data_IF_544191117310
#
_entry.id   IF_544191117310
#
_cell.length_a   1.000
_cell.length_b   1.000
_cell.length_c   1.000
_cell.angle_alpha   90.00
_cell.angle_beta   90.00
_cell.angle_gamma   90.00
#
_symmetry.space_group_name_H-M   'P 1'
#
loop_
_entity.id
_entity.type
_entity.pdbx_description
1 polymer ?
#
# COMPACT_ATOMS: atom_id res chain seq x y z
N UNK A 1 -2.57 -3.86 -3.83
CA UNK A 1 -2.20 -3.09 -4.98
C UNK A 1 -3.57 -3.67 -5.40
N UNK A 2 -4.16 -2.52 -6.33
CA UNK A 2 -5.54 -2.00 -7.06
C UNK A 2 -5.63 -2.81 -8.92
N UNK A 3 -4.33 -3.07 -9.06
CA UNK A 3 -4.31 -3.30 -10.53
C UNK A 3 -5.14 -2.63 -11.34
N UNK A 4 -4.58 -0.90 -11.03
CA UNK A 4 -5.28 0.19 -12.02
C UNK A 4 -6.62 0.44 -12.12
N UNK A 5 -7.81 -0.47 -11.14
CA UNK A 5 -8.52 -0.32 -10.78
C UNK A 5 -9.78 -1.30 -11.70
N UNK A 6 -8.50 -2.23 -12.50
CA UNK A 6 -9.40 -3.37 -13.20
C UNK A 6 -9.48 -4.80 -12.23
N UNK A 7 -10.46 -5.29 -13.17
CA UNK A 7 -10.16 -7.01 -12.78
C UNK A 7 -9.42 -7.49 -12.83
N UNK A 8 -8.78 -8.80 -11.94
CA UNK A 8 -7.98 -9.42 -12.00
C UNK A 8 -7.51 -10.18 -13.48
N UNK A 9 -8.71 -9.97 -14.30
CA UNK A 9 -8.83 -10.58 -15.36
C UNK A 9 -8.06 -9.12 -16.75
N UNK A 10 -8.62 -8.06 -16.19
CA UNK A 10 -8.14 -6.89 -16.57
C UNK A 10 -9.27 -6.69 -17.99
N UNK A 11 -10.29 -7.15 -17.43
CA UNK A 11 -11.28 -6.91 -18.86
C UNK A 11 -12.35 -5.98 -18.08
N UNK A 12 -12.43 -5.76 -16.82
CA UNK A 12 -13.42 -5.07 -16.55
C UNK A 12 -13.31 -3.82 -15.48
N UNK A 13 -13.27 -2.48 -15.97
CA UNK A 13 -12.93 -1.38 -14.96
C UNK A 13 -14.00 -1.31 -14.04
N UNK A 14 -13.54 -1.53 -12.21
CA UNK A 14 -14.24 -1.92 -11.10
C UNK A 14 -13.68 -1.04 -10.16
N UNK A 15 -13.45 0.18 -10.24
CA UNK A 15 -12.87 1.16 -9.67
C UNK A 15 -13.79 1.70 -7.96
N UNK A 16 -15.71 1.53 -8.94
CA UNK A 16 -16.09 1.30 -7.90
C UNK A 16 -16.86 0.52 -7.22
N UNK A 17 -16.62 -0.44 -7.17
CA UNK A 17 -16.72 -1.65 -6.57
C UNK A 17 -15.90 -1.56 -5.52
N UNK A 18 -14.75 -1.46 -6.08
CA UNK A 18 -13.34 -1.34 -4.94
C UNK A 18 -13.99 -0.11 -3.65
N UNK A 19 -14.49 1.07 -4.45
CA UNK A 19 -15.12 2.05 -4.01
C UNK A 19 -15.55 2.06 -2.57
N UNK A 20 -16.45 0.94 -2.77
CA UNK A 20 -17.80 0.56 -2.35
C UNK A 20 -17.33 -0.42 -1.09
N UNK A 21 -16.56 -1.44 -1.31
CA UNK A 21 -15.87 -2.43 -0.82
C UNK A 21 -14.98 -1.85 0.36
N UNK A 22 -13.59 -1.15 0.13
CA UNK A 22 -13.28 0.24 1.06
C UNK A 22 -14.19 0.50 1.91
N UNK A 23 -15.37 0.83 1.44
CA UNK A 23 -15.97 1.73 2.34
C UNK A 23 -16.71 0.99 3.09
N UNK A 24 -16.84 0.01 3.24
CA UNK A 24 -17.53 -1.14 4.04
C UNK A 24 -16.62 -1.37 5.24
N UNK A 25 -15.51 -1.48 4.90
CA UNK A 25 -14.29 -2.06 5.34
C UNK A 25 -13.85 -0.56 6.68
N UNK A 26 -13.88 0.62 6.33
CA UNK A 26 -14.31 1.67 7.12
C UNK A 26 -12.42 1.74 7.70
N UNK A 27 -11.41 1.35 6.93
CA UNK A 27 -10.48 1.78 7.69
C UNK A 27 -10.14 2.66 7.94
N UNK A 28 -8.78 3.28 9.31
CA UNK A 28 -8.49 4.73 9.58
C UNK A 28 -7.42 5.18 7.94
N UNK A 29 -6.64 3.89 7.72
CA UNK A 29 -5.82 4.03 6.59
C UNK A 29 -6.05 3.37 5.57
N UNK A 30 -5.47 3.45 4.39
CA UNK A 30 -5.76 2.46 3.31
C UNK A 30 -3.84 2.79 2.82
N UNK A 31 -3.58 1.53 2.23
CA UNK A 31 -2.13 1.83 1.29
C UNK A 31 -2.78 0.85 0.11
N UNK A 32 -2.91 1.83 -0.88
CA UNK A 32 -2.81 1.28 -2.38
C UNK A 32 -1.64 1.26 -3.41
N UNK A 33 -1.27 0.23 -4.22
CA UNK A 33 -0.37 0.53 -5.13
C UNK A 33 -1.17 -0.01 -6.55
N UNK A 34 -0.55 0.54 -7.71
CA UNK A 34 -0.91 1.09 -9.30
C UNK A 34 -2.16 2.12 -9.03
N UNK A 35 -2.04 2.99 -8.49
CA UNK A 35 -3.24 4.04 -8.78
C UNK A 35 -3.13 4.27 -9.49
N UNK A 36 -4.16 4.76 -10.66
CA UNK A 36 -3.63 5.60 -11.68
C UNK A 36 -4.27 7.73 -10.94
N UNK A 37 -2.76 8.40 -11.05
CA UNK A 37 -3.22 9.53 -11.71
C UNK A 37 -3.93 9.93 -12.48
N UNK A 38 -3.24 10.83 -13.43
CA UNK A 38 -4.00 11.30 -14.74
C UNK A 38 -3.92 9.84 -15.95
N UNK A 39 -4.69 9.87 -16.80
CA UNK A 39 -4.87 9.13 -18.15
C UNK A 39 -5.80 9.20 -19.05
N UNK A 40 -5.29 10.27 -19.75
CA UNK A 40 -6.10 10.89 -21.06
C UNK A 40 -6.63 9.93 -21.69
N UNK A 41 -6.22 8.79 -21.85
CA UNK A 41 -7.05 7.42 -23.41
C UNK A 41 -8.68 7.06 -22.67
N UNK A 42 -8.49 6.84 -21.06
CA UNK A 42 -9.57 5.89 -20.45
C UNK A 42 -10.69 6.43 -20.47
N UNK A 43 -11.14 7.77 -20.61
CA UNK A 43 -12.00 8.83 -20.42
C UNK A 43 -12.86 8.39 -21.41
N UNK A 44 -12.30 8.10 -22.57
CA UNK A 44 -13.19 7.51 -24.09
C UNK A 44 -13.50 6.17 -24.35
N UNK A 45 -12.78 4.66 -23.55
CA UNK A 45 -13.25 3.99 -23.37
C UNK A 45 -13.77 3.18 -22.63
N UNK A 46 -14.39 4.07 -21.11
CA UNK A 46 -15.01 3.72 -20.07
C UNK A 46 -16.01 4.55 -19.89
N UNK A 47 -17.37 4.21 -20.20
CA UNK A 47 -18.49 5.19 -19.19
C UNK A 47 -17.88 5.87 -17.89
N UNK A 48 -17.40 4.31 -17.44
CA UNK A 48 -17.79 4.58 -15.83
C UNK A 48 -16.43 5.02 -15.06
N UNK A 49 -15.46 5.94 -15.96
CA UNK A 49 -14.14 6.40 -15.68
C UNK A 49 -14.28 7.80 -14.75
N UNK A 50 -14.10 7.82 -13.77
CA UNK A 50 -13.96 8.80 -12.78
C UNK A 50 -13.36 10.16 -13.38
N UNK A 51 -13.80 11.39 -13.34
CA UNK A 51 -13.63 12.87 -13.65
C UNK A 51 -12.10 13.03 -12.69
N UNK A 52 -12.01 12.84 -11.68
CA UNK A 52 -11.24 13.14 -10.79
C UNK A 52 -10.20 11.87 -10.82
N UNK A 53 -8.81 11.95 -10.20
CA UNK A 53 -7.73 10.62 -10.16
C UNK A 53 -8.08 9.85 -9.23
N UNK A 54 -8.18 8.68 -9.85
CA UNK A 54 -8.61 7.34 -9.12
C UNK A 54 -8.29 7.57 -7.40
N UNK A 55 -7.43 7.81 -6.80
CA UNK A 55 -7.09 8.10 -5.34
C UNK A 55 -8.49 9.50 -4.52
N UNK A 56 -7.89 10.48 -5.69
CA UNK A 56 -9.22 11.24 -4.54
C UNK A 56 -10.53 10.91 -5.26
N UNK A 57 -11.05 10.13 -6.04
CA UNK A 57 -12.42 9.06 -6.20
C UNK A 57 -12.23 8.30 -5.27
N UNK A 58 -11.53 7.14 -4.49
CA UNK A 58 -11.34 6.35 -3.98
C UNK A 58 -11.97 6.91 -2.40
N UNK A 59 -10.52 8.12 -2.04
CA UNK A 59 -10.95 8.81 -0.85
C UNK A 59 -12.24 9.38 -0.27
N UNK A 60 -12.87 10.21 -1.78
CA UNK A 60 -14.11 10.33 -1.23
C UNK A 60 -14.21 11.39 0.19
N UNK A 61 -15.61 11.28 0.44
CA UNK A 61 -16.08 11.70 2.15
C UNK A 61 -15.13 11.18 3.06
N UNK A 62 -14.94 9.92 2.81
CA UNK A 62 -14.69 8.70 4.09
C UNK A 62 -13.24 9.21 4.50
N UNK A 63 -12.43 9.63 3.28
CA UNK A 63 -10.89 10.01 3.82
C UNK A 63 -10.62 11.47 3.40
N UNK A 64 -10.61 12.23 4.34
CA UNK A 64 -10.70 13.46 3.72
C UNK A 64 -8.99 14.19 3.52
N UNK A 65 -7.96 13.02 4.12
CA UNK A 65 -6.65 13.19 3.56
C UNK A 65 -6.42 12.22 2.79
N UNK A 66 -5.01 12.48 1.70
CA UNK A 66 -4.75 11.46 0.83
C UNK A 66 -3.01 12.14 0.41
N UNK A 67 -2.05 11.46 0.49
CA UNK A 67 -1.17 11.24 -0.02
C UNK A 67 -0.77 10.55 -1.77
N UNK A 68 -0.01 11.05 -2.66
CA UNK A 68 -0.01 10.03 -3.64
C UNK A 68 1.41 10.28 -4.79
N UNK A 69 1.74 9.60 -4.65
CA UNK A 69 3.26 9.60 -5.18
C UNK A 69 3.52 8.62 -6.54
N UNK A 70 3.58 9.64 -7.58
CA UNK A 70 4.08 9.48 -9.11
C UNK A 70 5.21 8.39 -8.99
N UNK A 71 4.95 7.19 -9.89
CA UNK A 71 5.97 6.34 -10.16
C UNK A 71 5.97 6.02 -11.41
N UNK A 72 5.47 5.25 -12.17
CA UNK A 72 5.72 5.65 -13.55
C UNK A 72 5.12 6.47 -14.24
N UNK A 73 5.38 7.10 -15.29
CA UNK A 73 4.66 8.35 -15.88
C UNK A 73 5.14 8.14 -17.39
N UNK A 74 3.91 7.98 -17.91
CA UNK A 74 3.87 7.56 -19.76
C UNK A 74 3.11 9.07 -20.18
N UNK A 75 3.24 9.04 -21.66
CA UNK A 75 2.63 10.18 -22.49
C UNK A 75 1.10 9.75 -22.47
N UNK A 76 0.32 8.88 -21.65
CA UNK A 76 -1.13 8.54 -21.89
C UNK A 76 -1.40 9.25 -20.14
N UNK A 77 -0.54 9.37 -19.38
CA UNK A 77 -0.33 9.36 -17.76
C UNK A 77 0.68 8.77 -16.88
N UNK A 78 0.25 8.62 -15.41
CA UNK A 78 0.92 8.18 -14.39
C UNK A 78 0.18 7.43 -13.52
N UNK A 79 0.66 6.40 -13.29
CA UNK A 79 0.55 5.71 -11.83
C UNK A 79 1.51 5.56 -10.42
N UNK A 80 0.96 5.17 -10.04
CA UNK A 80 1.32 5.08 -8.43
C UNK A 80 1.16 4.25 -7.20
N UNK A 81 1.47 4.99 -6.32
CA UNK A 81 1.44 4.62 -4.98
C UNK A 81 0.08 5.55 -4.54
N UNK A 82 -0.62 5.07 -2.86
CA UNK A 82 -1.21 6.15 -2.37
C UNK A 82 -1.50 5.78 -1.24
N UNK A 83 -1.95 6.78 -0.51
CA UNK A 83 -2.16 6.77 1.12
C UNK A 83 -3.34 7.47 0.99
N UNK A 84 -4.75 7.02 2.04
CA UNK A 84 -5.67 7.53 2.03
C UNK A 84 -5.53 7.41 3.79
N UNK A 85 -6.36 8.52 4.57
CA UNK A 85 -6.48 8.81 5.78
C UNK A 85 -7.62 9.59 5.88
N UNK A 86 -8.08 9.11 7.07
CA UNK A 86 -9.03 9.81 8.16
C UNK A 86 -8.49 10.78 9.12
N UNK A 87 -6.77 11.06 8.79
CA UNK A 87 -6.24 11.87 10.07
C UNK A 87 -5.40 12.35 8.97
N UNK A 88 -5.34 13.89 9.46
CA UNK A 88 -4.26 14.69 8.89
C UNK A 88 -2.97 14.42 8.41
N UNK A 89 -2.89 14.45 7.21
CA UNK A 89 -0.48 14.31 7.22
C UNK A 89 0.09 15.48 7.76
N UNK A 90 0.80 15.31 8.70
CA UNK A 90 1.95 16.11 9.05
C UNK A 90 2.80 17.09 7.94
N UNK A 91 3.04 15.81 7.10
CA UNK A 91 3.82 15.83 5.93
C UNK A 91 4.02 14.56 5.24
N UNK A 92 4.68 14.12 4.12
CA UNK A 92 4.03 13.10 2.93
C UNK A 92 5.42 13.61 2.36
N UNK A 93 6.24 12.18 1.81
CA UNK A 93 7.63 12.32 0.40
C UNK A 93 7.14 11.56 -0.48
N UNK A 94 7.05 11.42 -1.69
CA UNK A 94 7.70 10.22 -2.70
C UNK A 94 9.33 9.86 -2.57
N UNK A 95 9.64 8.92 -2.24
CA UNK A 95 11.15 8.56 -2.44
C UNK A 95 11.28 7.60 -3.75
N UNK A 96 11.69 8.40 -4.92
CA UNK A 96 12.23 7.80 -5.86
C UNK A 96 13.04 6.15 -5.34
N UNK A 97 12.71 4.97 -5.50
CA UNK A 97 13.75 3.84 -5.84
C UNK A 97 13.97 3.22 -6.88
N UNK A 98 13.68 3.54 -7.87
CA UNK A 98 13.57 2.91 -9.22
C UNK A 98 15.06 2.89 -9.91
N UNK A 99 14.92 1.25 -9.83
CA UNK A 99 16.58 0.62 -10.50
C UNK A 99 16.45 1.32 -11.82
N UNK A 100 15.28 0.74 -12.81
CA UNK A 100 15.23 0.95 -14.37
C UNK A 100 14.10 1.68 -14.43
N UNK A 101 14.30 2.49 -15.62
CA UNK A 101 13.67 3.72 -16.39
C UNK A 101 12.20 2.78 -16.52
N UNK A 102 11.95 1.60 -16.62
CA UNK A 102 10.56 1.16 -17.64
C UNK A 102 9.79 0.66 -16.60
N UNK A 103 10.53 0.38 -15.31
CA UNK A 103 9.75 -0.32 -14.10
C UNK A 103 9.84 0.71 -12.95
N UNK A 104 9.23 2.14 -12.67
CA UNK A 104 9.01 2.93 -12.00
C UNK A 104 8.56 2.39 -9.94
N UNK A 105 9.52 2.75 -9.41
CA UNK A 105 9.41 2.31 -7.84
C UNK A 105 9.64 3.23 -7.33
N UNK A 106 8.67 3.29 -6.02
CA UNK A 106 8.77 4.64 -4.96
C UNK A 106 8.46 4.18 -3.48
N UNK A 107 8.95 4.34 -2.83
CA UNK A 107 8.13 4.57 -1.05
C UNK A 107 7.53 5.90 -0.92
N UNK A 108 6.29 5.84 -0.84
CA UNK A 108 4.85 7.00 -0.33
C UNK A 108 5.29 6.98 1.29
N UNK A 109 5.97 7.70 2.10
CA UNK A 109 6.35 8.22 3.44
C UNK A 109 5.47 9.25 3.93
N UNK A 110 4.77 9.13 4.64
CA UNK A 110 3.98 9.93 5.35
C UNK A 110 4.02 9.93 6.79
N UNK A 111 3.68 11.33 7.30
CA UNK A 111 3.33 11.38 9.14
C UNK A 111 2.10 11.37 9.29
N UNK A 112 1.63 10.66 9.79
CA UNK A 112 -0.16 10.97 10.55
C UNK A 112 -0.11 11.77 11.78
N UNK A 113 -1.25 12.43 11.97
CA UNK A 113 -1.02 12.75 13.36
C UNK A 113 -2.69 12.74 13.96
N UNK A 114 -2.95 12.04 15.38
CA UNK A 114 -3.47 11.41 15.60
C UNK A 114 -4.16 12.81 16.90
N UNK A 115 -5.64 13.19 16.51
CA UNK A 115 -5.85 14.24 16.91
C UNK A 115 -6.75 14.26 18.52
N UNK A 116 -6.80 13.01 19.16
CA UNK A 116 -6.93 13.07 20.41
C UNK A 116 -5.75 13.37 20.98
N UNK A 117 -4.62 12.62 20.65
CA UNK A 117 -3.12 12.11 21.54
C UNK A 117 -2.20 12.96 21.04
N UNK A 118 -2.83 13.71 19.95
CA UNK A 118 -1.37 14.32 19.23
C UNK A 118 -0.31 13.58 18.61
N UNK A 119 -0.24 12.09 18.98
CA UNK A 119 0.73 10.78 19.01
C UNK A 119 0.73 11.47 16.73
N UNK A 120 1.87 11.08 16.19
CA UNK A 120 2.42 11.05 15.21
C UNK A 120 2.78 9.97 15.03
N UNK A 121 2.30 9.12 13.66
CA UNK A 121 2.52 7.50 13.31
C UNK A 121 3.05 7.71 12.09
N UNK A 122 3.94 7.11 11.30
CA UNK A 122 4.56 7.04 10.27
C UNK A 122 3.96 6.23 9.47
N UNK A 123 3.66 6.50 8.19
CA UNK A 123 3.31 5.36 7.59
C UNK A 123 3.82 5.32 5.97
N UNK A 124 3.88 4.37 5.82
CA UNK A 124 4.90 4.02 4.57
C UNK A 124 4.22 2.90 3.69
N UNK A 125 4.02 3.51 2.34
CA UNK A 125 3.36 2.64 1.34
C UNK A 125 4.40 2.16 0.35
N UNK A 126 4.71 1.00 0.01
CA UNK A 126 5.49 0.20 -0.75
C UNK A 126 5.00 -0.36 -2.12
N UNK A 127 5.57 -0.54 -2.85
CA UNK A 127 5.62 -1.55 -4.35
C UNK A 127 6.96 -1.63 -4.79
N UNK A 128 7.55 -2.78 -4.49
CA UNK A 128 8.91 -3.38 -4.76
C UNK A 128 9.06 -3.49 -6.42
N UNK A 129 10.35 -3.89 -6.77
CA UNK A 129 10.75 -4.37 -7.79
C UNK A 129 10.78 -6.10 -7.88
N UNK A 130 10.13 -6.55 -8.68
CA UNK A 130 10.14 -8.27 -9.03
C UNK A 130 11.31 -9.01 -9.07
N UNK A 131 12.48 -8.23 -9.61
CA UNK A 131 14.10 -8.89 -9.86
C UNK A 131 14.73 -8.71 -7.73
N UNK A 132 15.50 -9.95 -7.72
CA UNK A 132 15.89 -9.79 -6.10
C UNK A 132 16.97 -9.13 -6.03
N UNK A 133 17.78 -8.71 -6.82
CA UNK A 133 18.86 -7.68 -6.91
C UNK A 133 18.09 -6.21 -6.81
N UNK A 134 17.18 -6.01 -7.60
CA UNK A 134 16.24 -4.28 -7.46
C UNK A 134 16.17 -4.20 -5.83
N UNK A 135 15.00 -5.41 -5.56
CA UNK A 135 14.33 -5.32 -4.38
C UNK A 135 15.40 -5.45 -3.29
N UNK A 136 16.40 -5.73 -3.11
CA UNK A 136 17.63 -5.71 -1.99
C UNK A 136 18.20 -3.70 -2.23
N UNK A 137 18.30 -3.70 -3.30
CA UNK A 137 19.02 -1.92 -3.03
C UNK A 137 17.15 -1.22 -2.60
N UNK A 138 16.41 -1.79 -3.11
CA UNK A 138 14.56 -0.93 -2.41
C UNK A 138 14.74 -1.11 -1.04
N UNK A 139 15.32 -2.66 -0.44
CA UNK A 139 15.14 -2.54 0.52
C UNK A 139 16.34 -1.66 1.97
N UNK A 140 17.24 -1.97 0.98
CA UNK A 140 18.27 -1.04 1.89
C UNK A 140 18.08 0.74 2.15
N UNK A 141 17.51 0.68 0.59
CA UNK A 141 16.83 2.11 0.79
C UNK A 141 15.72 2.58 1.69
N UNK A 142 14.69 1.73 2.28
CA UNK A 142 13.77 2.00 2.81
C UNK A 142 14.64 1.71 4.35
N UNK A 143 15.21 0.92 4.42
CA UNK A 143 15.86 1.02 6.11
C UNK A 143 16.58 2.00 6.35
N UNK A 144 17.37 2.73 5.63
CA UNK A 144 18.06 4.31 5.03
C UNK A 144 16.96 5.19 5.72
N UNK A 145 15.79 5.08 5.00
CA UNK A 145 14.96 6.17 5.02
C UNK A 145 14.29 6.07 6.61
N UNK A 146 13.72 4.61 6.64
CA UNK A 146 13.23 4.47 8.56
C UNK A 146 14.37 4.86 9.44
N UNK A 147 15.55 4.83 9.41
CA UNK A 147 16.67 4.85 10.27
C UNK A 147 16.74 6.83 10.28
N UNK A 148 16.68 7.68 9.56
CA UNK A 148 16.79 8.72 9.24
C UNK A 148 15.64 9.41 9.49
N UNK A 149 14.67 9.28 9.58
CA UNK A 149 13.48 10.19 9.26
C UNK A 149 12.45 9.15 10.33
N UNK A 150 12.24 8.44 11.12
CA UNK A 150 11.86 7.46 11.76
C UNK A 150 12.13 7.45 13.29
N UNK A 151 11.79 8.59 14.40
CA UNK A 151 12.28 8.32 15.67
C UNK A 151 12.03 6.88 15.96
N UNK A 152 13.15 6.25 16.77
CA UNK A 152 12.87 4.87 17.31
C UNK A 152 11.22 4.74 18.42
N UNK A 153 11.28 6.21 18.70
CA UNK A 153 10.41 6.21 19.96
C UNK A 153 8.70 6.77 19.53
N UNK A 154 8.65 6.78 18.10
CA UNK A 154 7.60 7.36 17.43
C UNK A 154 7.25 5.20 16.98
N UNK A 155 5.55 5.57 16.31
CA UNK A 155 4.79 4.50 15.99
C UNK A 155 5.14 4.47 14.39
N UNK A 156 5.51 3.44 13.06
CA UNK A 156 5.69 2.97 11.77
C UNK A 156 5.25 1.85 11.53
N UNK A 157 4.36 2.06 10.51
CA UNK A 157 3.73 0.93 9.83
C UNK A 157 4.24 0.75 8.24
N UNK A 158 4.73 0.10 7.79
CA UNK A 158 5.11 -0.34 6.58
C UNK A 158 4.42 -1.35 6.14
N UNK A 159 3.62 -0.86 4.54
CA UNK A 159 2.31 -1.66 3.87
C UNK A 159 2.57 -1.63 2.29
N UNK A 160 1.92 -2.42 1.65
CA UNK A 160 1.99 -2.78 0.16
C UNK A 160 2.74 -4.08 -0.36
N UNK A 161 2.55 -3.73 -1.84
CA UNK A 161 3.50 -5.07 -2.82
C UNK A 161 4.93 -5.10 -2.84
N UNK A 162 5.59 -5.94 -1.36
CA UNK A 162 6.82 -6.03 -1.86
C UNK A 162 7.41 -6.80 -2.61
N UNK A 163 6.40 -7.66 -3.24
CA UNK A 163 7.20 -8.74 -4.19
C UNK A 163 8.05 -9.72 -3.68
N UNK A 164 7.77 -9.89 -2.59
CA UNK A 164 8.90 -10.78 -1.87
C UNK A 164 8.32 -12.07 -0.97
N UNK A 165 8.10 -12.65 -2.32
CA UNK A 165 7.40 -14.21 -1.75
C UNK A 165 8.19 -15.38 -1.15
N UNK A 166 9.78 -15.10 -0.95
CA UNK A 166 10.69 -15.80 -0.71
C UNK A 166 10.94 -15.23 1.40
N UNK A 167 10.52 -14.13 1.50
CA UNK A 167 10.57 -13.39 2.76
C UNK A 167 11.80 -13.00 3.41
N UNK A 168 12.66 -12.20 2.22
CA UNK A 168 13.96 -11.99 2.25
C UNK A 168 13.67 -10.40 2.79
N UNK A 169 12.74 -10.10 2.51
CA UNK A 169 13.11 -8.39 3.51
C UNK A 169 12.34 -8.71 4.80
N UNK A 170 12.27 -9.64 5.39
CA UNK A 170 12.06 -9.29 6.99
C UNK A 170 13.85 -9.59 7.09
N UNK A 171 14.59 -10.15 6.98
CA UNK A 171 16.07 -9.76 6.93
C UNK A 171 16.48 -8.30 7.26
N UNK A 172 16.38 -7.58 6.30
CA UNK A 172 16.54 -6.18 6.54
C UNK A 172 15.78 -5.47 7.06
N UNK A 173 14.58 -5.77 7.23
CA UNK A 173 13.46 -5.36 8.20
C UNK A 173 13.41 -5.32 9.57
N UNK A 174 13.78 -6.65 10.07
CA UNK A 174 13.54 -7.44 11.57
C UNK A 174 14.94 -6.70 12.15
N UNK A 175 15.65 -7.20 12.12
CA UNK A 175 17.52 -6.58 12.50
C UNK A 175 17.99 -5.83 12.95
N UNK A 176 17.32 -4.61 11.82
CA UNK A 176 17.80 -3.58 12.17
C UNK A 176 17.27 -2.57 12.12
N UNK A 177 15.87 -2.29 12.26
CA UNK A 177 14.78 -1.79 12.57
C UNK A 177 13.47 -2.09 13.62
N UNK A 178 13.90 -3.10 14.48
CA UNK A 178 12.61 -3.45 15.13
C UNK A 178 11.14 -3.69 14.83
N UNK A 179 11.22 -4.14 13.36
CA UNK A 179 9.84 -4.00 12.74
C UNK A 179 9.59 -5.44 13.01
N UNK A 180 7.70 -5.40 13.00
CA UNK A 180 7.70 -7.32 13.26
C UNK A 180 6.45 -7.02 11.56
N UNK A 181 6.09 -8.58 11.45
CA UNK A 181 5.09 -8.33 10.46
C UNK A 181 3.98 -9.17 10.82
N UNK A 182 2.66 -8.61 10.86
CA UNK A 182 1.35 -8.81 11.28
C UNK A 182 1.08 -10.32 10.97
N UNK A 183 1.03 -10.32 9.97
CA UNK A 183 0.38 -12.29 9.89
C UNK A 183 1.58 -13.01 10.65
N UNK A 184 3.17 -13.02 10.32
CA UNK A 184 3.71 -13.60 10.99
C UNK A 184 3.86 -13.89 12.64
N UNK A 185 3.64 -12.52 13.34
CA UNK A 185 3.45 -12.56 14.70
C UNK A 185 2.33 -13.18 14.70
N UNK A 186 0.99 -12.79 14.12
CA UNK A 186 -0.07 -13.26 14.53
C UNK A 186 -0.85 -15.09 14.76
N UNK A 187 0.00 -15.53 13.08
CA UNK A 187 -0.78 -16.46 12.80
C UNK A 187 0.57 -17.54 12.24
N UNK A 188 1.69 -16.92 12.58
CA UNK A 188 2.83 -17.89 12.35
C UNK A 188 3.82 -17.66 11.10
N UNK A 189 2.87 -17.04 10.01
CA UNK A 189 2.82 -17.22 8.75
C UNK A 189 2.82 -16.38 8.18
N UNK A 190 3.10 -15.77 7.11
CA UNK A 190 2.68 -14.65 5.98
C UNK A 190 1.31 -14.89 5.35
N UNK A 191 0.82 -13.77 4.87
CA UNK A 191 -0.43 -14.27 4.22
C UNK A 191 -0.28 -14.35 2.75
N UNK A 192 -1.00 -15.67 2.46
CA UNK A 192 -0.62 -15.42 0.56
C UNK A 192 -2.21 -14.69 -0.06
N UNK A 193 -1.39 -13.81 -0.91
CA UNK A 193 -2.21 -12.74 -1.61
C UNK A 193 -2.29 -12.80 -2.89
N UNK A 194 -1.24 -13.61 -3.71
CA UNK A 194 -1.40 -13.43 -5.05
C UNK A 194 -1.28 -14.84 -5.74
N UNK A 195 -1.80 -15.62 -7.11
CA UNK A 195 -3.21 -14.40 -7.53
C UNK A 195 -4.13 -14.47 -6.77
N UNK A 196 -5.06 -13.52 -6.97
CA UNK A 196 -6.33 -13.55 -6.09
C UNK A 196 -7.25 -14.83 -6.09
N UNK A 197 -7.58 -15.20 -7.67
CA UNK A 197 -8.27 -16.36 -7.69
C UNK A 197 -8.07 -17.76 -6.50
N UNK A 198 -6.10 -17.73 -6.59
CA UNK A 198 -5.93 -18.81 -5.70
C UNK A 198 -4.50 -18.36 -5.32
N UNK A 199 -4.34 -17.90 -3.80
CA UNK A 199 -3.64 -17.65 -3.19
C UNK A 199 -2.63 -18.17 -2.87
N UNK A 200 -1.49 -18.34 -3.78
CA UNK A 200 -0.25 -19.35 -3.32
C UNK A 200 0.76 -18.33 -2.85
N UNK A 201 1.05 -17.25 -3.32
CA UNK A 201 2.17 -16.49 -3.09
C UNK A 201 2.04 -15.05 -1.86
N UNK A 202 2.89 -15.03 -1.46
CA UNK A 202 2.45 -14.03 -0.61
C UNK A 202 3.30 -12.78 -0.59
N UNK A 203 3.06 -11.72 -1.26
CA UNK A 203 3.34 -10.62 -1.97
C UNK A 203 3.45 -9.40 -1.35
N UNK A 204 2.15 -9.14 -0.73
CA UNK A 204 1.89 -8.25 0.11
C UNK A 204 2.54 -8.53 1.98
N UNK A 205 2.57 -7.48 2.42
CA UNK A 205 3.04 -7.47 3.93
C UNK A 205 2.49 -6.13 4.46
N UNK A 206 1.88 -5.89 5.88
CA UNK A 206 2.23 -5.13 6.57
C UNK A 206 3.27 -5.49 7.97
N UNK A 207 4.21 -4.45 7.82
CA UNK A 207 5.18 -4.64 9.03
C UNK A 207 4.54 -3.04 9.94
N UNK A 208 5.39 -3.43 11.23
CA UNK A 208 4.64 -2.29 12.50
C UNK A 208 6.27 -2.21 13.55
N UNK A 209 5.83 -1.36 14.56
CA UNK A 209 7.04 -0.97 15.17
C UNK A 209 5.99 -0.17 16.25
N UNK A 210 6.26 0.15 17.69
CA UNK A 210 5.75 0.65 18.94
C UNK A 210 4.03 0.87 18.65
N UNK A 211 3.40 -0.11 18.28
CA UNK A 211 1.78 -0.85 18.56
C UNK A 211 1.58 -1.93 18.55
N UNK A 212 0.79 -2.49 19.17
CA UNK A 212 -0.31 -3.54 19.89
C UNK A 212 -0.84 -3.95 18.48
N UNK A 213 -0.86 -5.19 17.89
CA UNK A 213 -1.63 -5.81 17.05
C UNK A 213 -2.79 -6.50 17.57
N UNK A 214 -3.83 -5.81 17.65
CA UNK A 214 -5.13 -6.36 18.50
C UNK A 214 -5.81 -8.04 17.30
N UNK A 215 -5.92 -7.10 15.73
CA UNK A 215 -6.55 -8.38 14.95
C UNK A 215 -6.07 -7.87 13.53
N UNK A 216 -5.65 -9.27 12.38
CA UNK A 216 -5.43 -9.42 11.26
C UNK A 216 -6.61 -10.42 10.47
N UNK A 217 -6.59 -9.71 9.11
CA UNK A 217 -7.88 -10.55 8.37
C UNK A 217 -7.32 -10.55 6.71
N UNK A 218 -7.11 -11.51 6.25
CA UNK A 218 -6.68 -11.75 4.74
C UNK A 218 -8.18 -11.45 4.31
N UNK A 219 -8.32 -10.28 3.19
CA UNK A 219 -9.82 -10.51 2.74
C UNK A 219 -9.89 -10.79 1.43
N UNK A 220 -10.64 -12.39 1.78
CA UNK A 220 -10.93 -13.48 1.15
C UNK A 220 -12.03 -13.77 0.62
N UNK A 221 -12.66 -14.47 -0.62
CA UNK A 221 -13.93 -14.87 -1.03
C UNK A 221 -13.87 -13.54 -2.12
N UNK A 222 -15.75 -13.23 -2.46
CA UNK A 222 -15.95 -11.96 -3.06
C UNK A 222 -16.51 -11.06 -1.91
N UNK A 223 -16.12 -9.81 -2.41
CA UNK A 223 -15.51 -9.58 -3.65
C UNK A 223 -14.31 -9.51 -4.10
N UNK A 224 -13.66 -9.96 -3.08
CA UNK A 224 -12.09 -9.32 -3.51
C UNK A 224 -11.68 -10.25 -4.06
N UNK A 225 -11.90 -11.47 -4.32
CA UNK A 225 -11.17 -12.46 -5.71
C UNK A 225 -11.15 -11.74 -6.67
N UNK A 226 -12.15 -10.80 -7.31
CA UNK A 226 -12.49 -9.95 -8.85
C UNK A 226 -11.84 -8.87 -8.62
N UNK A 227 -11.85 -8.20 -7.72
CA UNK A 227 -11.58 -6.39 -7.71
C UNK A 227 -9.70 -6.62 -8.04
N UNK A 228 -9.20 -7.48 -8.22
CA UNK A 228 -7.52 -7.19 -8.51
C UNK A 228 -6.63 -8.33 -8.51
N UNK A 229 -5.64 -8.53 -9.01
CA UNK A 229 -4.94 -10.08 -9.17
C UNK A 229 -4.35 -10.44 -7.63
N UNK A 230 -4.06 -8.74 -6.30
CA UNK A 230 -4.21 -9.21 -5.32
C UNK A 230 -5.36 -9.14 -4.52
N UNK A 231 -5.40 -9.71 -3.25
CA UNK A 231 -6.16 -9.84 -2.25
C UNK A 231 -6.01 -8.81 -0.88
N UNK A 232 -7.19 -7.70 -0.75
CA UNK A 232 -6.39 -7.45 0.44
C UNK A 232 -5.81 -7.85 1.61
N UNK A 233 -5.05 -6.90 2.54
CA UNK A 233 -4.84 -7.70 4.15
C UNK A 233 -5.58 -6.36 4.95
N UNK A 234 -6.12 -6.37 5.92
CA UNK A 234 -6.65 -6.06 6.82
C UNK A 234 -5.86 -6.24 8.42
N UNK A 235 -5.51 -5.04 8.98
CA UNK A 235 -4.96 -5.21 10.38
C UNK A 235 -5.10 -4.06 11.36
N UNK A 236 -5.36 -4.47 12.76
CA UNK A 236 -6.23 -3.72 13.71
C UNK A 236 -5.15 -3.33 15.10
N UNK A 237 -4.57 -2.14 15.16
CA UNK A 237 -3.61 -1.67 15.88
C UNK A 237 -4.68 -0.75 17.20
N UNK A 238 -3.59 -0.92 17.92
CA UNK A 238 -3.67 0.05 19.47
C UNK A 238 -2.58 0.61 19.70
N UNK A 239 -2.37 1.68 20.32
CA UNK A 239 -1.62 2.69 20.49
C UNK A 239 -1.02 2.14 22.14
N UNK A 240 0.52 1.75 22.38
CA UNK A 240 0.92 1.52 23.41
C UNK A 240 1.15 2.54 24.46
#
# INVERSE_FOLDING_TARGET
NIHKGFSASNLRFILHEIKSSLRHIDADVVFLQEVHGERNISKNRFDDWPNNQQFEFLADQVWHHHAYGKNAIYKSGHHGNAILSKYPFVEWENINVSLMRSASRSLLHGTIQLPRTNQKIHIICVHLGLFGVERERQLSTLAQRINSHVPSNEPLIIAGDFNDWRGRAEHHLHQNLGVKEVFKNMRGAYARTFPAWLPVLSMDRIYYRGLNVVDCSHLQGQPWRRMSDHTPLFAEFKLI
#
